data_IF_371277781450
#
_entry.id   IF_371277781450
#
_cell.length_a   1.000
_cell.length_b   1.000
_cell.length_c   1.000
_cell.angle_alpha   90.00
_cell.angle_beta   90.00
_cell.angle_gamma   90.00
#
_symmetry.space_group_name_H-M   'P 1'
#
loop_
_entity.id
_entity.type
_entity.pdbx_description
1 polymer ?
#
# COMPACT_ATOMS: atom_id res chain seq x y z
N UNK A 1 -9.21 9.17 -9.00
CA UNK A 1 -7.93 9.05 -8.09
C UNK A 1 -8.12 9.19 -6.50
N UNK A 2 -8.77 10.65 -6.17
CA UNK A 2 -9.10 10.69 -5.15
C UNK A 2 -9.74 9.45 -3.74
N UNK A 3 -10.41 8.94 -4.52
CA UNK A 3 -11.04 7.63 -3.80
C UNK A 3 -9.89 6.59 -3.34
N UNK A 4 -9.30 6.36 -4.24
CA UNK A 4 -7.88 5.75 -3.99
C UNK A 4 -6.85 5.74 -3.26
N UNK A 5 -6.71 7.49 -3.41
CA UNK A 5 -5.69 8.06 -2.22
C UNK A 5 -6.20 7.93 -0.98
N UNK A 6 -7.57 8.09 -0.67
CA UNK A 6 -8.27 7.75 0.43
C UNK A 6 -8.16 6.22 1.11
N UNK A 7 -8.25 5.15 -0.05
CA UNK A 7 -8.69 4.00 0.80
C UNK A 7 -7.02 3.58 0.87
N UNK A 8 -5.79 4.11 0.44
CA UNK A 8 -4.48 3.76 0.61
C UNK A 8 -4.21 4.34 2.02
N UNK A 9 -4.35 5.55 2.52
CA UNK A 9 -3.82 6.07 3.27
C UNK A 9 -4.76 6.04 4.53
N UNK A 10 -6.13 5.70 4.45
CA UNK A 10 -6.93 5.72 5.53
C UNK A 10 -6.82 4.70 6.07
N UNK A 11 -6.78 3.36 5.15
CA UNK A 11 -6.79 2.04 5.23
C UNK A 11 -5.98 1.22 4.99
N UNK A 12 -5.43 0.76 3.73
CA UNK A 12 -3.96 0.20 3.56
C UNK A 12 -3.33 0.18 4.49
N UNK A 13 -2.49 1.55 4.25
CA UNK A 13 -1.26 1.78 4.65
C UNK A 13 -1.40 1.59 6.38
N UNK A 14 -2.21 2.25 7.06
CA UNK A 14 -2.67 1.84 8.65
C UNK A 14 -2.44 0.79 9.23
N UNK A 15 -3.53 -0.58 8.20
CA UNK A 15 -3.68 -1.64 8.52
C UNK A 15 -2.03 -2.50 8.35
N UNK A 16 -1.33 -1.73 7.71
CA UNK A 16 0.21 -2.88 7.19
C UNK A 16 0.86 -2.40 8.22
N UNK A 17 0.79 -1.29 8.58
CA UNK A 17 1.51 -0.81 10.15
C UNK A 17 0.99 -1.24 11.40
N UNK A 18 -0.14 -2.07 11.18
CA UNK A 18 -0.77 -2.31 12.64
C UNK A 18 -0.42 -3.74 12.76
N UNK A 19 -0.01 -4.60 11.47
CA UNK A 19 0.41 -5.64 11.08
C UNK A 19 2.03 -5.95 11.30
N UNK A 20 2.68 -5.13 10.84
CA UNK A 20 4.26 -4.72 11.21
C UNK A 20 4.32 -4.96 12.40
N UNK A 21 3.70 -3.98 13.35
CA UNK A 21 4.18 -3.81 14.65
C UNK A 21 3.56 -4.94 15.56
N UNK A 22 2.98 -5.86 15.00
CA UNK A 22 2.33 -6.61 15.78
C UNK A 22 3.56 -8.25 15.62
N UNK A 23 3.96 -8.27 14.66
CA UNK A 23 5.16 -8.56 14.35
C UNK A 23 6.19 -8.54 14.61
N UNK A 24 7.17 -7.28 15.30
CA UNK A 24 7.73 -6.34 15.53
C UNK A 24 7.93 -6.87 17.39
N UNK A 25 6.45 -7.29 17.58
CA UNK A 25 6.65 -7.27 18.81
C UNK A 25 6.75 -8.76 19.33
N UNK A 26 6.26 -9.80 18.56
CA UNK A 26 6.68 -11.04 18.31
C UNK A 26 8.36 -11.26 18.55
N UNK A 27 8.93 -10.39 17.51
CA UNK A 27 10.22 -10.58 17.27
C UNK A 27 11.01 -10.67 18.53
N UNK A 28 10.24 -9.07 19.31
CA UNK A 28 11.05 -8.57 20.72
C UNK A 28 10.79 -9.79 21.57
N UNK A 29 9.86 -10.47 21.59
CA UNK A 29 9.69 -11.45 22.72
C UNK A 29 10.48 -12.85 22.26
N UNK A 30 10.40 -13.26 21.17
CA UNK A 30 11.31 -14.36 20.57
C UNK A 30 12.32 -14.20 21.05
N UNK A 31 12.94 -13.29 20.73
CA UNK A 31 14.60 -12.73 21.11
C UNK A 31 14.90 -12.92 22.35
N UNK A 32 14.21 -12.96 23.38
CA UNK A 32 14.59 -13.17 24.83
C UNK A 32 14.49 -14.26 25.37
N UNK A 33 13.57 -15.25 24.59
CA UNK A 33 13.87 -16.96 25.00
C UNK A 33 14.71 -17.52 23.98
N UNK A 34 14.93 -17.11 22.45
CA UNK A 34 15.37 -18.18 21.28
C UNK A 34 16.80 -17.42 21.01
N UNK A 35 16.78 -16.20 21.04
CA UNK A 35 17.97 -15.22 20.34
C UNK A 35 17.44 -14.96 18.55
N UNK A 36 17.69 -13.63 18.51
CA UNK A 36 17.96 -13.18 17.17
C UNK A 36 17.77 -13.71 15.71
N UNK A 37 18.10 -14.97 15.79
CA UNK A 37 18.57 -15.18 14.38
C UNK A 37 17.83 -16.13 13.18
N UNK A 38 16.69 -16.52 14.72
CA UNK A 38 15.93 -17.88 13.90
C UNK A 38 14.49 -17.93 14.04
N UNK A 39 14.30 -16.48 14.42
CA UNK A 39 12.45 -15.93 14.06
C UNK A 39 11.83 -15.98 12.78
N UNK A 40 10.70 -16.61 12.23
CA UNK A 40 10.23 -16.66 10.96
C UNK A 40 9.54 -15.13 10.75
N UNK A 41 9.13 -14.79 11.87
CA UNK A 41 8.52 -13.52 12.18
C UNK A 41 9.73 -12.50 11.97
N UNK A 42 10.48 -12.27 11.76
CA UNK A 42 11.94 -11.47 11.37
C UNK A 42 11.80 -11.64 9.84
N UNK A 43 11.57 -12.34 9.06
CA UNK A 43 11.81 -13.24 7.59
C UNK A 43 10.55 -12.14 7.02
N UNK A 44 9.57 -12.46 7.92
CA UNK A 44 8.01 -12.08 7.51
C UNK A 44 8.16 -10.10 7.39
N UNK A 45 8.74 -9.64 8.55
CA UNK A 45 8.81 -8.19 8.92
C UNK A 45 9.83 -7.25 7.43
N UNK A 46 11.13 -8.28 7.44
CA UNK A 46 12.24 -8.07 6.31
C UNK A 46 11.22 -7.91 4.71
N UNK A 47 10.40 -9.06 4.58
CA UNK A 47 9.69 -9.03 3.17
C UNK A 47 8.56 -7.99 3.46
N UNK A 48 7.97 -7.41 4.49
CA UNK A 48 6.97 -6.33 4.38
C UNK A 48 7.33 -5.12 3.82
N UNK A 49 8.49 -5.02 5.00
CA UNK A 49 9.23 -3.51 4.50
C UNK A 49 9.35 -2.88 3.60
N UNK A 50 9.92 -3.41 2.48
CA UNK A 50 10.18 -2.86 1.09
C UNK A 50 8.71 -3.02 0.51
N UNK A 51 7.88 -3.61 0.84
CA UNK A 51 6.73 -3.54 0.11
C UNK A 51 5.73 -2.10 0.14
N UNK A 52 5.59 -2.16 1.50
CA UNK A 52 4.94 -1.01 2.53
C UNK A 52 5.70 0.57 2.25
N UNK A 53 7.01 0.90 1.77
CA UNK A 53 7.57 1.58 1.20
C UNK A 53 7.41 1.67 0.13
N UNK A 54 7.20 0.53 -0.77
CA UNK A 54 6.97 1.45 -2.19
C UNK A 54 5.15 1.66 -2.51
N UNK A 55 4.30 0.89 -1.53
CA UNK A 55 2.90 1.79 -1.23
C UNK A 55 3.24 3.02 -0.55
N UNK A 56 3.81 3.30 0.05
CA UNK A 56 3.77 4.65 0.20
C UNK A 56 4.62 5.60 -0.50
N UNK A 57 5.78 5.72 -1.43
CA UNK A 57 6.01 6.47 -2.62
C UNK A 57 4.81 6.05 -3.72
N UNK A 58 4.32 5.02 -3.74
CA UNK A 58 3.25 5.24 -4.53
C UNK A 58 1.98 6.37 -4.55
N UNK A 59 1.81 6.03 -3.07
CA UNK A 59 0.74 7.31 -2.62
C UNK A 59 1.41 8.47 -2.78
N UNK A 60 2.52 8.87 -2.79
CA UNK A 60 3.07 10.07 -2.66
C UNK A 60 2.69 10.84 -4.20
N UNK A 61 3.73 9.80 -4.79
CA UNK A 61 3.31 9.92 -6.82
C UNK A 61 1.97 10.25 -7.47
N UNK A 62 1.24 9.44 -6.53
CA UNK A 62 -0.14 9.89 -7.25
C UNK A 62 -0.66 11.36 -6.46
N UNK A 63 -0.52 11.67 -5.30
CA UNK A 63 -0.37 12.90 -4.84
C UNK A 63 -0.06 13.85 -5.83
N UNK A 64 1.23 13.71 -6.10
CA UNK A 64 1.74 14.58 -7.26
C UNK A 64 1.49 14.66 -8.53
N UNK A 65 0.64 13.59 -9.03
CA UNK A 65 0.13 13.61 -10.23
C UNK A 65 -1.19 14.17 -10.12
N UNK A 66 -2.09 13.90 -8.95
CA UNK A 66 -3.43 15.37 -8.63
C UNK A 66 -3.00 16.47 -8.25
N UNK A 67 -1.93 16.51 -7.84
CA UNK A 67 -1.45 18.22 -7.66
C UNK A 67 -1.52 19.43 -9.08
N UNK A 68 -0.71 18.13 -10.00
CA UNK A 68 -0.20 18.76 -11.21
C UNK A 68 -1.42 18.69 -12.35
N UNK A 69 -2.48 17.81 -11.80
CA UNK A 69 -3.13 17.73 -12.93
C UNK A 69 -4.70 19.00 -12.45
N UNK A 70 -4.36 19.50 -11.22
CA UNK A 70 -5.25 20.75 -10.81
C UNK A 70 -4.71 21.95 -11.57
N UNK A 71 -3.38 21.67 -11.72
CA UNK A 71 -2.72 23.46 -11.92
C UNK A 71 -3.18 22.92 -13.59
N UNK A 72 -3.39 22.54 -14.48
CA UNK A 72 -3.89 22.76 -15.58
C UNK A 72 -5.15 23.39 -15.22
N UNK A 73 -5.09 24.57 -16.12
CA UNK A 73 -6.43 25.44 -16.04
C UNK A 73 -6.84 25.79 -17.42
N UNK A 74 -8.21 26.21 -17.60
CA UNK A 74 -8.98 26.27 -18.98
C UNK A 74 -7.94 25.52 -20.19
N UNK A 75 -7.90 24.50 -20.28
CA UNK A 75 -7.46 23.46 -21.29
C UNK A 75 -7.92 21.98 -21.12
N UNK A 76 -9.51 21.73 -21.26
CA UNK A 76 -10.01 20.34 -21.18
C UNK A 76 -8.97 19.32 -22.01
N UNK A 77 -8.45 19.73 -23.05
CA UNK A 77 -7.74 18.93 -24.01
C UNK A 77 -6.05 18.21 -23.11
N UNK A 78 -5.59 19.42 -22.71
CA UNK A 78 -4.43 19.81 -21.91
C UNK A 78 -4.48 18.68 -20.61
N UNK A 79 -6.32 18.57 -19.77
CA UNK A 79 -6.46 18.22 -18.78
C UNK A 79 -6.54 16.62 -18.92
N UNK A 80 -7.37 15.99 -20.03
CA UNK A 80 -7.32 15.09 -20.26
C UNK A 80 -6.42 14.41 -20.73
N UNK A 81 -5.39 14.69 -21.07
CA UNK A 81 -4.34 14.22 -21.88
C UNK A 81 -3.57 13.95 -20.50
N UNK A 82 -3.14 14.69 -19.62
CA UNK A 82 -2.47 14.53 -18.04
C UNK A 82 -2.85 13.73 -17.24
N UNK A 83 -4.52 13.32 -17.56
CA UNK A 83 -5.41 12.08 -16.60
C UNK A 83 -4.69 11.17 -17.29
N UNK A 84 -4.72 10.52 -18.42
CA UNK A 84 -4.08 9.69 -18.87
C UNK A 84 -2.80 9.38 -18.90
N UNK A 85 -1.95 10.47 -18.89
CA UNK A 85 -0.32 10.42 -19.57
C UNK A 85 0.38 10.35 -17.72
N UNK A 86 -0.44 10.98 -16.83
CA UNK A 86 0.27 10.96 -15.22
C UNK A 86 -0.50 10.47 -14.04
N UNK A 87 -2.17 10.34 -14.20
CA UNK A 87 -2.84 9.86 -13.34
C UNK A 87 -3.36 7.96 -13.32
N UNK A 88 -3.26 7.72 -14.81
CA UNK A 88 -3.67 6.45 -15.07
C UNK A 88 -2.62 5.73 -14.90
N UNK A 89 -1.01 5.49 -14.68
CA UNK A 89 0.14 4.89 -14.34
C UNK A 89 0.03 5.32 -13.16
N UNK A 90 0.19 6.67 -12.06
CA UNK A 90 -0.01 6.35 -10.91
C UNK A 90 -0.87 5.85 -9.96
N UNK A 91 -1.78 5.45 -10.48
CA UNK A 91 -2.87 4.83 -9.91
C UNK A 91 -2.86 3.04 -10.19
N UNK A 92 -2.37 3.00 -11.59
CA UNK A 92 -1.92 1.38 -12.02
C UNK A 92 -0.43 1.29 -10.70
N UNK A 93 -0.06 2.05 -10.61
CA UNK A 93 1.59 1.43 -9.63
C UNK A 93 0.90 1.67 -8.29
N UNK A 94 0.05 2.42 -7.84
CA UNK A 94 -0.21 2.28 -6.29
C UNK A 94 -1.38 1.31 -6.34
N UNK A 95 -2.04 0.60 -7.04
CA UNK A 95 -2.52 -0.62 -7.14
C UNK A 95 -1.62 -1.80 -7.29
N UNK A 96 -0.84 -1.68 -8.03
CA UNK A 96 0.26 -3.12 -8.06
C UNK A 96 0.59 -3.27 -6.85
N UNK A 97 1.38 -1.77 -5.83
CA UNK A 97 1.83 -1.94 -4.58
C UNK A 97 1.23 -2.88 -3.83
N UNK A 98 -0.05 -2.11 -3.49
CA UNK A 98 -1.11 -2.68 -2.57
C UNK A 98 -1.76 -3.82 -2.98
N UNK A 99 -2.03 -4.52 -4.50
CA UNK A 99 -2.13 -5.60 -4.43
C UNK A 99 -1.00 -6.91 -4.05
N UNK A 100 0.58 -6.34 -3.83
CA UNK A 100 1.50 -6.99 -3.42
C UNK A 100 1.73 -7.16 -1.84
N UNK A 101 1.05 -5.96 -1.23
CA UNK A 101 0.89 -5.65 0.20
C UNK A 101 -0.35 -7.18 0.80
N UNK A 102 -1.66 -7.18 -0.01
CA UNK A 102 -2.44 -8.11 0.04
C UNK A 102 -1.73 -9.47 0.21
N UNK A 103 -0.78 -9.81 -0.41
CA UNK A 103 -0.23 -11.43 -0.42
C UNK A 103 -0.03 -11.64 0.70
N UNK A 104 1.08 -10.67 1.48
CA UNK A 104 1.99 -10.62 2.32
C UNK A 104 0.96 -10.33 3.65
N UNK A 105 -0.07 -9.76 3.63
CA UNK A 105 -1.00 -9.35 5.17
C UNK A 105 -1.68 -9.90 5.67
N UNK A 106 -1.78 -10.58 6.77
CA UNK A 106 -2.66 -11.48 6.90
C UNK A 106 -4.26 -11.18 6.91
N UNK A 107 -5.47 -11.82 6.67
CA UNK A 107 -6.52 -11.71 6.10
C UNK A 107 -7.60 -10.31 7.09
N UNK A 108 -7.12 -11.24 8.32
CA UNK A 108 -7.58 -10.60 9.92
C UNK A 108 -6.89 -8.92 9.99
N UNK A 109 -6.53 -8.83 8.95
CA UNK A 109 -5.74 -7.21 8.95
C UNK A 109 -6.06 -6.13 7.64
N UNK A 110 -6.77 -7.22 7.10
CA UNK A 110 -6.80 -6.22 5.86
C UNK A 110 -8.21 -5.70 5.57
N UNK A 111 -8.21 -4.41 5.39
CA UNK A 111 -9.72 -3.87 5.48
C UNK A 111 -10.75 -4.12 4.21
N UNK A 112 -10.20 -4.44 3.51
CA UNK A 112 -11.22 -4.79 2.01
C UNK A 112 -11.08 -6.54 2.40
N UNK A 113 -12.45 -6.70 1.23
CA UNK A 113 -12.52 -7.70 0.90
C UNK A 113 -11.41 -8.51 -0.18
N UNK A 114 -10.78 -9.69 0.02
CA UNK A 114 -10.12 -9.97 -1.18
C UNK A 114 -10.70 -10.34 -2.45
N UNK A 115 -10.27 -9.75 -3.43
CA UNK A 115 -10.79 -10.48 -4.66
C UNK A 115 -11.45 -11.85 -5.22
N UNK A 116 -10.45 -12.49 -4.24
CA UNK A 116 -11.11 -13.93 -4.54
C UNK A 116 -12.55 -14.03 -3.43
N UNK A 117 -12.81 -13.20 -2.41
CA UNK A 117 -14.12 -13.03 -2.13
C UNK A 117 -15.43 -12.82 -2.83
N UNK A 118 -14.87 -11.24 -3.11
CA UNK A 118 -15.69 -10.28 -4.04
C UNK A 118 -15.90 -11.43 -5.59
N UNK A 119 -15.07 -12.41 -6.38
CA UNK A 119 -15.38 -13.21 -7.04
C UNK A 119 -16.28 -14.19 -6.95
N UNK A 120 -16.34 -14.78 -5.48
CA UNK A 120 -17.30 -16.05 -4.66
C UNK A 120 -18.61 -15.54 -4.59
N UNK A 121 -19.05 -14.47 -4.63
CA UNK A 121 -20.33 -13.72 -4.50
C UNK A 121 -21.27 -13.91 -5.47
#
# INVERSE_FOLDING_TARGET
>A
ANTMKDLLSQQILPAAFEYRGTLAKSVQLLNSIEGEAQSPELGALKALTPVVKDLQAALVALDDSIAKLHAIHDDAVAEAKAASDFIVPAMQNARVAADRLETLTADKFYPIPRYSELLSQ
#
